data_IF_566673688687
#
_entry.id   IF_566673688687
#
_cell.length_a   1.000
_cell.length_b   1.000
_cell.length_c   1.000
_cell.angle_alpha   90.00
_cell.angle_beta   90.00
_cell.angle_gamma   90.00
#
_symmetry.space_group_name_H-M   'P 1'
#
loop_
_entity.id
_entity.type
_entity.pdbx_description
1 polymer ?
#
# COMPACT_ATOMS: atom_id res chain seq x y z
N UNK A 1 1.43 6.85 1.90
CA UNK A 1 1.64 5.43 1.94
C UNK A 1 1.18 4.77 0.94
N UNK A 2 1.90 4.10 -0.28
CA UNK A 2 0.73 3.53 -1.67
C UNK A 2 1.02 1.91 -0.95
N UNK A 3 -0.32 1.22 -1.01
CA UNK A 3 -0.74 -0.33 -0.75
C UNK A 3 -0.91 -0.66 -2.73
N UNK A 4 -0.23 -1.72 -2.68
CA UNK A 4 -0.51 -2.29 -4.24
C UNK A 4 -0.92 -3.65 -3.29
N UNK A 5 -2.02 -4.20 -3.76
CA UNK A 5 -2.62 -5.70 -3.37
C UNK A 5 -1.87 -6.78 -4.31
N UNK A 6 -1.62 -7.42 -3.83
CA UNK A 6 -0.69 -9.10 -4.13
C UNK A 6 -0.06 -9.03 -5.15
N UNK A 7 1.13 -8.16 -4.99
CA UNK A 7 2.39 -8.34 -5.60
C UNK A 7 3.41 -8.80 -5.19
N UNK A 8 3.79 -10.05 -5.46
CA UNK A 8 5.08 -10.60 -5.53
C UNK A 8 6.01 -10.14 -5.79
N UNK A 9 6.87 -9.73 -5.16
CA UNK A 9 8.72 -9.16 -5.03
C UNK A 9 8.89 -9.76 -6.26
N UNK A 10 9.17 -10.79 -6.57
CA UNK A 10 9.44 -11.56 -7.69
C UNK A 10 9.53 -11.09 -8.72
N UNK A 11 8.04 -10.82 -8.92
CA UNK A 11 7.06 -10.56 -10.14
C UNK A 11 7.42 -8.43 -10.60
N UNK A 12 7.56 -8.10 -9.26
CA UNK A 12 8.01 -6.63 -9.42
C UNK A 12 9.42 -6.16 -10.06
N UNK A 13 10.33 -7.26 -9.64
CA UNK A 13 11.82 -7.42 -10.10
C UNK A 13 11.83 -7.79 -11.74
N UNK A 14 10.70 -7.89 -12.23
CA UNK A 14 10.78 -8.65 -13.98
C UNK A 14 9.84 -7.35 -14.20
N UNK A 15 9.06 -7.24 -14.01
CA UNK A 15 8.00 -5.86 -14.31
C UNK A 15 8.47 -4.54 -14.62
N UNK A 16 8.43 -3.62 -15.60
CA UNK A 16 8.64 -2.55 -15.98
C UNK A 16 8.40 -1.08 -14.97
N UNK A 17 9.13 -0.85 -13.93
CA UNK A 17 7.99 0.42 -12.86
C UNK A 17 9.52 0.82 -12.89
N UNK A 18 9.96 1.91 -13.47
CA UNK A 18 10.69 2.90 -13.41
C UNK A 18 10.47 3.68 -12.33
N UNK A 19 8.97 4.37 -11.90
CA UNK A 19 8.69 5.19 -10.74
C UNK A 19 9.19 4.40 -9.54
N UNK A 20 8.68 3.35 -9.61
CA UNK A 20 9.26 2.67 -8.24
C UNK A 20 10.61 2.20 -8.22
N UNK A 21 11.17 1.81 -8.94
CA UNK A 21 12.78 1.85 -9.52
C UNK A 21 13.48 3.10 -8.93
N UNK A 22 12.88 4.52 -9.23
CA UNK A 22 13.27 5.43 -8.82
C UNK A 22 12.94 5.93 -7.44
N UNK A 23 11.82 5.42 -6.51
CA UNK A 23 11.91 5.57 -5.55
C UNK A 23 13.27 4.28 -4.74
N UNK A 24 13.15 3.32 -4.85
CA UNK A 24 14.22 2.51 -4.74
C UNK A 24 15.88 2.99 -4.84
N UNK A 25 15.84 3.35 -6.02
CA UNK A 25 17.52 3.42 -6.21
C UNK A 25 17.75 5.11 -5.26
N UNK A 26 16.81 5.60 -4.46
CA UNK A 26 16.91 6.91 -4.00
C UNK A 26 16.21 6.72 -2.26
N UNK A 27 16.54 5.77 -2.05
CA UNK A 27 15.58 4.63 -0.45
C UNK A 27 15.92 3.47 -0.43
N UNK A 28 15.72 2.78 0.90
CA UNK A 28 15.44 1.85 1.34
C UNK A 28 14.44 0.91 0.72
N UNK A 29 15.26 -0.43 -0.04
CA UNK A 29 14.26 -1.79 -0.66
C UNK A 29 14.47 -2.74 0.53
N UNK A 30 13.41 -3.65 0.81
CA UNK A 30 13.43 -4.64 0.84
C UNK A 30 12.61 -5.71 0.23
N UNK A 31 12.79 -6.42 -0.45
CA UNK A 31 12.42 -7.29 -1.11
C UNK A 31 11.94 -8.92 -0.38
N UNK A 32 12.27 -9.27 0.66
CA UNK A 32 11.84 -10.00 1.43
C UNK A 32 11.47 -10.02 2.77
N UNK A 33 10.93 -9.04 2.89
CA UNK A 33 9.95 -8.81 4.18
C UNK A 33 8.79 -10.14 4.13
N UNK A 34 8.90 -10.41 5.47
CA UNK A 34 7.22 -11.56 5.70
C UNK A 34 6.31 -11.42 6.40
N UNK A 35 4.86 -11.28 5.57
CA UNK A 35 3.55 -10.76 6.49
C UNK A 35 3.57 -11.93 7.12
N UNK A 36 2.52 -12.10 7.63
CA UNK A 36 2.06 -13.39 8.95
C UNK A 36 1.71 -14.99 8.34
N UNK A 37 1.47 -15.92 8.51
CA UNK A 37 1.20 -17.15 7.73
C UNK A 37 -0.42 -16.86 7.39
N UNK A 38 -0.98 -16.09 7.07
CA UNK A 38 -2.57 -15.66 6.63
C UNK A 38 -1.84 -14.85 5.89
N UNK A 39 -2.03 -15.07 4.33
CA UNK A 39 -1.87 -14.22 3.34
C UNK A 39 -3.31 -13.91 2.41
N UNK A 40 -4.19 -13.16 3.26
CA UNK A 40 -5.32 -12.90 3.36
C UNK A 40 -5.28 -11.20 3.67
N UNK A 41 -6.02 -10.86 2.17
CA UNK A 41 -5.96 -9.06 2.25
C UNK A 41 -6.24 -8.41 3.74
N UNK A 42 -7.62 -8.99 4.38
CA UNK A 42 -8.10 -8.55 5.99
C UNK A 42 -6.76 -8.33 6.86
N UNK A 43 -6.39 -9.74 7.14
CA UNK A 43 -4.91 -9.59 7.87
C UNK A 43 -3.59 -9.35 7.52
N UNK A 44 -3.15 -8.95 6.21
CA UNK A 44 -2.53 -8.37 5.58
C UNK A 44 -2.49 -6.65 5.59
N UNK A 45 -3.33 -6.69 5.59
CA UNK A 45 -3.52 -4.84 5.48
C UNK A 45 -3.67 -4.19 7.26
N UNK A 46 -4.53 -5.23 7.66
CA UNK A 46 -4.75 -5.26 9.62
C UNK A 46 -3.09 -5.04 9.63
N UNK A 47 -2.30 -5.86 9.37
CA UNK A 47 -0.51 -5.98 9.52
C UNK A 47 0.03 -4.60 9.81
N UNK A 48 -0.09 -4.08 8.32
CA UNK A 48 0.44 -3.18 8.07
C UNK A 48 -0.31 -1.73 8.34
N UNK A 49 -1.12 -1.60 8.73
CA UNK A 49 -1.87 -0.41 9.38
C UNK A 49 -1.65 -0.42 10.60
N UNK A 50 -1.72 -1.38 11.59
CA UNK A 50 -1.57 -1.49 13.04
C UNK A 50 -0.54 -1.91 13.48
N UNK A 51 0.86 -2.02 12.43
CA UNK A 51 2.15 -2.73 12.94
C UNK A 51 2.52 -3.73 13.55
N UNK A 52 1.18 -4.57 13.68
CA UNK A 52 1.54 -5.44 14.33
C UNK A 52 0.41 -7.04 13.77
N UNK A 53 1.33 -8.05 14.05
CA UNK A 53 0.54 -9.61 13.52
C UNK A 53 -0.35 -9.95 13.99
N UNK A 54 -1.30 -10.89 13.73
CA UNK A 54 -2.57 -11.04 13.64
C UNK A 54 -2.50 -11.55 15.10
N UNK A 55 -2.09 -12.25 15.73
CA UNK A 55 -2.29 -13.05 17.02
C UNK A 55 -2.34 -11.06 18.46
N UNK A 56 -2.29 -10.22 17.77
CA UNK A 56 -2.35 -9.13 18.12
C UNK A 56 -3.65 -8.12 17.78
N UNK A 57 -3.83 -7.73 16.35
CA UNK A 57 -5.35 -7.33 15.69
C UNK A 57 -6.32 -8.53 15.81
N UNK A 58 -6.17 -9.82 15.84
CA UNK A 58 -6.84 -10.88 15.94
C UNK A 58 -7.83 -10.92 14.76
N UNK A 59 -7.49 -10.03 13.42
CA UNK A 59 -7.87 -10.28 11.99
C UNK A 59 -7.21 -11.30 11.46
N UNK A 60 -7.78 -12.57 10.99
CA UNK A 60 -7.84 -13.67 10.45
C UNK A 60 -8.22 -14.03 9.27
N UNK A 61 -9.37 -13.28 8.67
CA UNK A 61 -10.29 -13.76 7.40
C UNK A 61 -10.73 -12.33 7.00
N UNK A 62 -11.36 -12.10 6.39
CA UNK A 62 -11.90 -10.52 5.41
C UNK A 62 -13.00 -11.01 5.77
N UNK A 63 -13.31 -11.02 7.21
CA UNK A 63 -14.80 -10.91 7.93
C UNK A 63 -14.59 -9.89 9.41
N UNK A 64 -13.23 -9.57 9.61
CA UNK A 64 -12.39 -8.65 10.34
C UNK A 64 -13.15 -8.83 11.88
N UNK A 65 -13.77 -10.17 11.91
CA UNK A 65 -14.50 -10.61 13.37
C UNK A 65 -13.49 -10.58 14.15
N UNK A 66 -13.53 -9.94 15.18
CA UNK A 66 -12.87 -10.07 16.87
C UNK A 66 -11.74 -9.16 16.60
N UNK A 67 -11.86 -8.15 15.47
CA UNK A 67 -10.61 -7.42 15.58
C UNK A 67 -10.41 -6.49 16.53
N UNK A 68 -9.05 -5.97 17.02
CA UNK A 68 -8.51 -5.76 18.55
C UNK A 68 -7.74 -4.37 17.97
N UNK A 69 -8.65 -3.43 17.19
CA UNK A 69 -7.76 -1.77 16.64
C UNK A 69 -7.85 -0.95 17.46
N UNK A 70 -9.00 -1.21 18.93
CA UNK A 70 -9.39 -0.43 19.93
C UNK A 70 -7.47 -0.46 20.64
N UNK A 71 -7.23 -1.90 21.14
CA UNK A 71 -6.04 -1.78 21.51
C UNK A 71 -4.72 -1.54 20.50
N UNK A 72 -4.64 -1.89 19.02
CA UNK A 72 -3.86 -1.66 18.24
C UNK A 72 -4.28 -0.92 17.23
N UNK A 73 -4.54 0.81 17.57
CA UNK A 73 -4.95 1.36 16.25
C UNK A 73 -3.94 1.61 15.03
N UNK A 74 -4.59 1.88 14.00
CA UNK A 74 -4.15 1.84 12.51
C UNK A 74 -3.02 3.06 12.50
N UNK A 75 -2.60 3.26 11.59
CA UNK A 75 -0.92 4.74 11.70
C UNK A 75 -1.68 5.76 11.59
N UNK A 76 -2.78 5.87 10.73
CA UNK A 76 -3.82 7.04 10.36
C UNK A 76 -4.29 7.22 11.92
N UNK A 77 -5.23 6.70 12.53
CA UNK A 77 -5.93 6.57 13.78
C UNK A 77 -4.86 7.71 15.00
N UNK A 78 -3.50 6.84 14.89
CA UNK A 78 -2.12 7.79 15.75
C UNK A 78 -2.05 8.85 15.46
N UNK A 79 -2.02 9.00 13.78
CA UNK A 79 -1.49 10.61 13.10
C UNK A 79 -2.58 10.97 13.70
N UNK A 80 -4.19 11.00 13.43
CA UNK A 80 -4.79 12.14 14.30
C UNK A 80 -4.94 12.40 15.94
N UNK A 81 -4.69 11.47 16.48
CA UNK A 81 -4.85 11.47 17.63
C UNK A 81 -3.48 12.68 18.35
N UNK A 82 -2.24 11.97 17.65
CA UNK A 82 -1.21 12.86 17.48
C UNK A 82 -1.03 14.23 17.20
N UNK A 83 -1.28 14.42 15.94
CA UNK A 83 -1.65 15.59 15.12
C UNK A 83 -2.83 15.92 14.66
N UNK A 84 -4.21 16.42 15.54
CA UNK A 84 -5.46 16.43 15.50
C UNK A 84 -5.54 18.01 13.89
N UNK A 85 -4.88 19.03 14.00
CA UNK A 85 -4.68 19.73 13.03
C UNK A 85 -4.23 19.07 11.52
N UNK A 86 -3.89 18.12 11.39
CA UNK A 86 -3.38 17.97 10.33
C UNK A 86 -3.87 16.84 9.66
N UNK A 87 -4.32 17.40 8.17
CA UNK A 87 -5.34 16.75 6.97
C UNK A 87 -4.87 15.52 6.34
N UNK A 88 -5.89 14.22 6.93
CA UNK A 88 -5.57 13.07 6.41
C UNK A 88 -6.54 12.15 5.48
N UNK A 89 -5.67 11.62 4.55
CA UNK A 89 -7.04 11.26 3.21
C UNK A 89 -6.63 9.90 3.64
N UNK A 90 -7.67 9.19 3.07
CA UNK A 90 -7.41 7.26 3.00
C UNK A 90 -8.60 7.01 1.48
N UNK A 91 -7.49 6.71 0.34
CA UNK A 91 -8.21 6.13 -0.75
C UNK A 91 -8.16 5.26 -0.71
N UNK A 92 -9.32 4.19 -0.80
CA UNK A 92 -8.87 2.41 -1.03
C UNK A 92 -10.00 1.88 -2.15
N UNK A 93 -9.18 1.12 -2.78
CA UNK A 93 -10.01 0.75 -4.40
C UNK A 93 -10.83 -0.69 -3.19
N UNK A 94 -10.41 -1.41 -2.45
CA UNK A 94 -10.87 -2.27 -1.64
C UNK A 94 -11.69 -1.69 -0.68
N UNK A 95 -12.82 -1.22 -0.47
CA UNK A 95 -13.29 -0.57 0.81
C UNK A 95 -13.18 -1.27 2.00
N UNK A 96 -13.50 -2.84 2.19
CA UNK A 96 -13.01 -3.08 3.59
C UNK A 96 -11.84 -2.37 4.28
N UNK A 97 -10.60 -2.06 3.74
CA UNK A 97 -9.48 -1.07 4.72
C UNK A 97 -10.41 0.15 4.79
N UNK A 98 -10.63 0.60 3.92
CA UNK A 98 -11.82 2.32 4.76
C UNK A 98 -12.79 2.06 5.32
N UNK A 99 -13.90 0.45 5.19
CA UNK A 99 -14.60 0.65 6.53
C UNK A 99 -14.33 -0.40 7.67
N UNK A 100 -13.28 -0.71 7.85
CA UNK A 100 -12.79 -2.19 8.89
C UNK A 100 -12.13 -1.51 9.50
N UNK A 101 -10.72 -1.12 9.22
CA UNK A 101 -9.48 -1.01 9.41
C UNK A 101 -9.22 0.82 9.86
N UNK A 102 -9.41 1.46 8.66
CA UNK A 102 -9.49 3.05 8.73
C UNK A 102 -10.57 3.47 9.80
N UNK A 103 -12.09 3.33 9.32
CA UNK A 103 -12.83 3.62 9.98
C UNK A 103 -13.47 5.22 9.75
N UNK A 104 -13.07 5.82 11.20
CA UNK A 104 -13.19 7.38 10.99
C UNK A 104 -12.12 7.87 11.14
N UNK A 105 -11.13 7.24 10.78
CA UNK A 105 -9.68 8.08 11.63
C UNK A 105 -8.76 8.54 10.17
N UNK A 106 -9.93 8.79 9.45
CA UNK A 106 -9.01 10.00 8.66
C UNK A 106 -9.86 11.42 8.15
N UNK A 107 -9.50 12.53 7.78
CA UNK A 107 -10.75 13.52 7.60
C UNK A 107 -11.18 13.42 6.27
N UNK A 108 -10.39 12.94 5.40
CA UNK A 108 -11.16 12.16 3.73
C UNK A 108 -10.81 10.88 3.71
N UNK A 109 -12.06 9.86 3.37
CA UNK A 109 -11.97 8.89 3.52
C UNK A 109 -13.19 8.73 2.34
N UNK A 110 -12.30 8.25 0.74
CA UNK A 110 -12.95 7.80 -0.22
C UNK A 110 -12.96 6.19 -0.89
N UNK A 111 -13.91 5.65 -1.43
CA UNK A 111 -13.97 4.23 -2.00
C UNK A 111 -13.66 4.49 -3.57
N UNK A 112 -12.93 4.70 -4.09
CA UNK A 112 -12.79 5.14 -5.64
C UNK A 112 -13.58 3.39 -6.41
N UNK A 113 -13.80 3.23 -7.69
CA UNK A 113 -14.24 2.12 -8.09
C UNK A 113 -12.82 1.40 -9.10
N UNK A 114 -12.14 2.46 -9.17
CA UNK A 114 -10.65 1.68 -10.24
C UNK A 114 -9.54 2.53 -9.36
N UNK A 115 -8.16 1.89 -9.45
CA UNK A 115 -6.78 2.26 -9.21
C UNK A 115 -6.38 3.74 -9.82
N UNK A 116 -7.19 4.15 -11.23
CA UNK A 116 -7.03 5.49 -11.62
C UNK A 116 -8.18 6.43 -11.02
N UNK A 117 -8.87 6.36 -10.57
CA UNK A 117 -9.99 7.14 -9.68
C UNK A 117 -9.17 6.93 -8.08
N UNK A 118 -8.87 6.29 -7.42
CA UNK A 118 -7.86 6.27 -6.66
C UNK A 118 -6.83 7.43 -6.29
N UNK A 119 -6.09 6.79 -7.58
CA UNK A 119 -4.92 7.96 -7.96
C UNK A 119 -5.52 9.54 -7.95
N UNK A 120 -6.18 9.76 -8.69
CA UNK A 120 -6.93 10.93 -9.31
C UNK A 120 -7.53 11.80 -7.96
N UNK A 121 -7.91 11.20 -7.15
CA UNK A 121 -8.35 11.66 -5.44
C UNK A 121 -6.96 12.19 -5.10
N UNK A 122 -5.77 10.98 -4.47
CA UNK A 122 -4.91 11.38 -4.22
C UNK A 122 -3.99 13.12 -4.93
N UNK A 123 -4.39 12.81 -6.45
CA UNK A 123 -3.28 13.81 -7.08
C UNK A 123 -4.08 15.10 -6.90
N UNK A 124 -5.68 15.02 -6.89
CA UNK A 124 -6.27 16.33 -5.87
C UNK A 124 -5.87 16.97 -5.59
N UNK A 125 -5.75 15.94 -4.06
CA UNK A 125 -5.84 16.53 -3.16
C UNK A 125 -4.07 17.00 -3.00
N UNK A 126 -3.32 16.61 -3.25
CA UNK A 126 -1.76 16.95 -3.59
C UNK A 126 -1.88 18.22 -4.12
N UNK A 127 -2.29 18.54 -5.19
CA UNK A 127 -2.29 19.84 -5.90
C UNK A 127 -3.32 20.77 -5.40
N UNK A 128 -4.17 20.70 -4.73
CA UNK A 128 -5.39 21.50 -4.64
C UNK A 128 -5.48 21.78 -3.03
N UNK A 129 -5.52 20.74 -2.13
CA UNK A 129 -5.14 20.64 -0.50
C UNK A 129 -3.84 20.85 0.03
N UNK A 130 -3.77 20.66 1.16
CA UNK A 130 -2.70 20.36 1.90
C UNK A 130 -2.76 19.12 3.36
N UNK A 131 -2.12 17.88 2.44
CA UNK A 131 -2.55 16.41 3.24
C UNK A 131 -0.90 16.40 3.72
N UNK A 132 -1.35 16.42 4.77
CA UNK A 132 0.12 15.55 5.77
C UNK A 132 -0.10 14.50 5.55
N UNK A 133 -0.72 13.10 5.77
CA UNK A 133 -0.95 11.91 6.10
C UNK A 133 -1.97 11.38 4.93
N UNK A 134 -1.53 10.28 4.00
CA UNK A 134 -2.13 9.83 2.90
C UNK A 134 -1.82 8.41 3.01
N UNK A 135 -3.12 7.75 2.46
CA UNK A 135 -2.83 6.19 2.35
C UNK A 135 -3.56 6.04 0.75
N UNK A 136 -3.03 5.39 -0.13
CA UNK A 136 -3.81 4.91 -1.13
C UNK A 136 -3.59 3.30 -1.41
N UNK A 137 -4.74 2.73 -1.98
CA UNK A 137 -4.54 1.09 -2.07
C UNK A 137 -5.19 0.81 -3.44
N UNK A 138 -4.23 0.41 -4.19
CA UNK A 138 -4.37 0.06 -5.79
C UNK A 138 -4.32 -1.56 -5.75
N UNK A 139 -5.62 -2.18 -6.32
CA UNK A 139 -6.19 -3.63 -6.07
C UNK A 139 -5.81 -4.53 -7.03
N UNK A 140 -5.63 -3.83 -8.70
CA UNK A 140 -5.96 -4.39 -10.12
C UNK A 140 -4.64 -5.49 -10.02
N UNK A 141 -3.51 -5.51 -9.43
CA UNK A 141 -2.35 -6.42 -9.47
C UNK A 141 -3.09 -8.34 -8.90
N UNK A 142 -3.89 -7.58 -8.01
CA UNK A 142 -4.39 -8.72 -7.24
C UNK A 142 -5.66 -9.56 -8.25
N UNK A 143 -6.04 -8.58 -8.72
CA UNK A 143 -7.50 -9.35 -9.85
C UNK A 143 -6.53 -9.67 -11.16
N UNK A 144 -5.36 -9.75 -11.29
CA UNK A 144 -5.22 -9.91 -12.08
C UNK A 144 -4.20 -11.05 -11.93
N UNK A 145 -3.47 -11.37 -10.66
CA UNK A 145 -3.04 -13.07 -10.35
C UNK A 145 -4.53 -13.23 -10.09
N UNK A 146 -5.68 -13.07 -10.00
CA UNK A 146 -6.78 -13.92 -10.22
C UNK A 146 -7.29 -14.42 -10.89
N UNK A 147 -7.36 -13.65 -12.31
CA UNK A 147 -7.67 -13.92 -13.19
C UNK A 147 -6.62 -15.02 -13.84
N UNK A 148 -5.03 -14.46 -14.26
CA UNK A 148 -4.37 -14.98 -14.76
C UNK A 148 -3.42 -15.75 -14.25
N UNK A 149 -2.85 -15.31 -13.28
CA UNK A 149 -2.15 -16.28 -12.12
C UNK A 149 -0.76 -15.15 -11.70
N UNK A 150 -0.96 -15.33 -10.56
CA UNK A 150 0.71 -14.67 -9.33
C UNK A 150 1.59 -15.23 -9.85
N UNK A 151 2.56 -14.86 -10.86
CA UNK A 151 4.05 -15.08 -11.04
C UNK A 151 4.65 -14.38 -12.24
N UNK A 152 5.90 -13.73 -12.39
CA UNK A 152 7.06 -13.11 -12.84
C UNK A 152 6.59 -13.94 -14.56
N UNK A 153 6.53 -14.71 -14.69
CA UNK A 153 6.56 -15.29 -16.05
C UNK A 153 4.90 -15.20 -16.74
N UNK A 154 3.92 -14.28 -15.90
CA UNK A 154 2.15 -14.23 -16.26
C UNK A 154 2.02 -12.55 -16.94
N UNK A 155 2.12 -12.16 -18.31
CA UNK A 155 2.15 -10.96 -18.68
C UNK A 155 1.01 -10.41 -18.50
N UNK A 156 -0.10 -10.77 -18.41
CA UNK A 156 -1.20 -9.43 -17.70
C UNK A 156 -1.36 -9.34 -16.02
N UNK A 157 -0.63 -10.12 -15.33
CA UNK A 157 0.00 -10.01 -14.06
C UNK A 157 0.76 -8.97 -13.96
N UNK A 158 2.15 -8.94 -14.83
CA UNK A 158 2.99 -7.84 -14.91
C UNK A 158 2.30 -6.38 -15.23
N UNK A 159 1.80 -6.49 -16.62
CA UNK A 159 0.86 -5.48 -16.77
C UNK A 159 0.00 -4.58 -16.17
N UNK A 160 -0.25 -5.57 -14.92
CA UNK A 160 -1.23 -4.79 -14.00
C UNK A 160 0.02 -4.05 -12.89
N UNK A 161 1.17 -4.78 -13.04
CA UNK A 161 2.06 -4.49 -12.16
C UNK A 161 2.53 -2.94 -12.37
N UNK A 162 2.66 -2.69 -13.66
CA UNK A 162 3.24 -1.70 -14.62
C UNK A 162 2.06 -0.66 -14.72
N UNK A 163 1.26 -0.94 -14.96
CA UNK A 163 -0.32 -0.13 -14.76
C UNK A 163 -0.18 1.23 -13.55
N UNK A 164 0.08 -0.32 -12.53
CA UNK A 164 0.26 0.53 -10.97
C UNK A 164 1.26 1.54 -10.94
N UNK A 165 2.35 1.45 -11.67
CA UNK A 165 3.56 2.15 -11.60
C UNK A 165 3.25 3.73 -11.93
N UNK A 166 3.24 3.21 -13.32
CA UNK A 166 2.47 4.74 -13.83
C UNK A 166 1.41 5.56 -12.94
N UNK A 167 0.65 4.95 -12.55
CA UNK A 167 -0.46 5.67 -11.64
C UNK A 167 0.46 6.52 -10.67
N UNK A 168 1.14 5.30 -10.32
CA UNK A 168 2.20 5.86 -8.84
C UNK A 168 2.70 7.38 -9.01
N UNK A 169 3.74 6.89 -10.63
CA UNK A 169 4.30 8.26 -10.94
C UNK A 169 3.55 9.40 -11.04
N UNK A 170 2.05 9.52 -11.06
CA UNK A 170 1.40 10.66 -11.24
C UNK A 170 1.24 11.25 -10.02
N UNK A 171 1.51 10.45 -8.80
CA UNK A 171 1.49 10.78 -7.73
C UNK A 171 2.36 11.40 -7.41
N UNK A 172 3.75 10.81 -7.44
CA UNK A 172 5.06 11.42 -7.38
C UNK A 172 5.08 12.63 -7.37
N UNK A 173 4.57 12.44 -8.98
CA UNK A 173 4.95 14.00 -10.00
C UNK A 173 3.79 15.08 -9.75
N UNK A 174 2.98 14.97 -9.04
CA UNK A 174 1.75 15.84 -8.06
C UNK A 174 2.48 16.10 -6.95
N UNK A 175 3.07 15.06 -6.01
CA UNK A 175 3.50 15.77 -4.81
C UNK A 175 5.07 16.92 -4.84
N UNK A 176 5.41 16.17 -6.15
CA UNK A 176 7.13 17.10 -6.33
C UNK A 176 6.82 18.46 -7.20
N UNK A 177 5.74 18.60 -7.56
CA UNK A 177 4.66 20.01 -8.29
C UNK A 177 4.52 20.57 -7.00
N UNK A 178 4.39 20.34 -5.78
CA UNK A 178 3.58 21.16 -4.78
C UNK A 178 4.48 22.20 -4.21
N UNK A 179 4.37 23.96 -3.91
CA UNK A 179 4.66 25.13 -4.49
C UNK A 179 5.69 25.28 -3.41
N UNK A 180 5.39 24.48 -2.33
CA UNK A 180 5.86 24.07 -1.00
C UNK A 180 7.02 22.91 -0.79
N UNK A 181 6.80 22.19 -1.92
CA UNK A 181 7.75 20.85 -1.86
C UNK A 181 9.36 20.48 -1.07
N UNK A 182 9.67 21.95 -1.76
CA UNK A 182 11.21 21.98 -1.03
C UNK A 182 11.68 22.27 0.17
N UNK A 183 10.04 22.52 0.69
CA UNK A 183 10.24 22.83 2.44
C UNK A 183 9.50 21.84 3.29
N UNK A 184 9.28 20.61 2.60
CA UNK A 184 8.33 19.53 3.09
C UNK A 184 8.98 18.33 2.96
N UNK A 185 9.22 17.48 4.06
CA UNK A 185 10.01 16.56 4.68
C UNK A 185 8.95 15.18 3.75
N UNK A 186 9.01 15.03 2.99
CA UNK A 186 8.47 13.61 2.27
C UNK A 186 8.61 12.35 2.90
N UNK A 187 8.07 11.17 3.35
CA UNK A 187 8.00 9.76 3.27
C UNK A 187 7.06 9.12 2.46
N UNK A 188 7.58 9.09 1.68
CA UNK A 188 7.07 7.95 0.84
C UNK A 188 7.10 6.22 0.66
N UNK A 189 6.01 5.46 1.50
CA UNK A 189 6.15 4.16 1.56
C UNK A 189 5.30 3.27 0.57
N UNK A 190 6.12 2.54 0.08
CA UNK A 190 5.17 1.39 -0.95
C UNK A 190 5.23 -0.03 -0.25
N UNK A 191 4.04 -0.70 -0.47
CA UNK A 191 4.44 -2.21 0.16
C UNK A 191 3.26 -3.10 -0.10
N UNK A 192 2.87 -4.29 -0.41
CA UNK A 192 2.08 -5.01 -0.80
C UNK A 192 1.79 -5.65 0.68
N UNK A 193 0.33 -6.54 0.77
CA UNK A 193 0.24 -7.42 1.84
C UNK A 193 0.05 -8.55 1.69
N UNK A 194 0.11 -8.98 0.75
CA UNK A 194 0.96 -11.02 0.13
C UNK A 194 1.07 -10.75 -0.90
N UNK A 195 1.78 -11.97 -1.86
CA UNK A 195 2.01 -12.77 -2.83
C UNK A 195 1.01 -13.69 -3.26
N UNK A 196 1.18 -14.23 -4.32
CA UNK A 196 0.24 -15.35 -4.90
C UNK A 196 0.85 -16.55 -5.13
N UNK A 197 -0.21 -17.74 -5.88
CA UNK A 197 0.72 -19.05 -6.25
C UNK A 197 -0.52 -19.47 -6.79
N UNK A 198 -0.05 -19.80 -8.48
CA UNK A 198 -1.50 -20.16 -9.44
C UNK A 198 -1.99 -19.11 -9.30
N UNK A 199 -3.56 -19.00 -9.37
CA UNK A 199 -4.35 -18.03 -9.07
C UNK A 199 -5.08 -17.63 -7.63
N UNK A 200 -4.38 -17.89 -6.74
CA UNK A 200 -4.75 -17.95 -5.25
C UNK A 200 -3.43 -17.43 -4.32
N UNK A 201 -4.22 -17.18 -3.28
CA UNK A 201 -3.22 -16.62 -2.25
C UNK A 201 -4.83 -17.24 -0.88
N UNK A 202 -3.78 -16.82 0.35
CA UNK A 202 -4.46 -17.20 1.40
C UNK A 202 -3.36 -18.22 2.70
N UNK A 203 -2.71 -19.07 1.93
CA UNK A 203 -1.41 -19.81 2.66
C UNK A 203 -0.83 -19.74 3.07
N UNK A 204 0.52 -20.64 3.24
CA UNK A 204 1.68 -20.09 3.66
C UNK A 204 2.89 -20.11 3.38
N UNK A 205 2.88 -20.33 1.63
CA UNK A 205 4.14 -20.61 0.92
C UNK A 205 4.96 -19.39 0.72
N UNK A 206 6.34 -19.11 0.53
CA UNK A 206 6.83 -18.42 0.35
C UNK A 206 6.43 -17.14 -0.47
N UNK A 207 6.04 -18.02 -1.55
CA UNK A 207 5.19 -16.99 -2.78
C UNK A 207 4.20 -16.47 -2.48
N UNK A 208 3.57 -16.58 -1.02
CA UNK A 208 2.41 -15.60 -0.87
C UNK A 208 2.84 -14.93 0.46
N UNK A 209 3.87 -15.24 1.13
CA UNK A 209 3.63 -15.08 2.51
C UNK A 209 5.29 -13.53 2.40
N UNK A 210 6.19 -13.82 1.21
CA UNK A 210 7.01 -12.46 0.59
C UNK A 210 6.52 -11.54 0.56
N UNK A 211 6.79 -10.12 0.74
CA UNK A 211 6.37 -8.72 0.48
C UNK A 211 7.40 -7.78 0.21
N UNK A 212 7.51 -6.90 -0.46
CA UNK A 212 8.22 -6.26 -0.38
C UNK A 212 8.11 -4.94 0.49
N UNK A 213 8.92 -4.04 0.96
CA UNK A 213 8.49 -2.23 1.21
C UNK A 213 10.27 -1.70 0.44
N UNK A 214 9.34 -0.82 0.25
CA UNK A 214 10.43 0.46 -0.47
C UNK A 214 9.82 1.93 0.45
N UNK A 215 10.98 2.63 1.29
CA UNK A 215 10.83 3.88 1.75
C UNK A 215 11.81 4.60 0.86
N UNK A 216 11.15 5.79 1.12
CA UNK A 216 12.09 6.60 -0.15
C UNK A 216 11.47 7.84 0.80
N UNK A 217 12.82 9.23 0.94
CA UNK A 217 12.17 10.53 1.29
C UNK A 217 13.63 10.84 1.74
N UNK A 218 14.25 12.34 2.13
CA UNK A 218 15.23 12.95 2.79
C UNK A 218 15.95 12.09 3.56
N UNK A 219 15.18 11.39 5.06
CA UNK A 219 15.69 10.94 6.00
C UNK A 219 15.78 9.81 5.62
N UNK A 220 15.62 8.91 4.72
CA UNK A 220 15.70 7.39 4.71
C UNK A 220 17.00 7.64 3.89
N UNK A 221 17.66 6.32 4.49
CA UNK A 221 19.45 5.65 3.91
C UNK A 221 19.08 4.81 3.08
N UNK A 222 19.65 5.18 1.70
CA UNK A 222 19.64 4.33 1.16
C UNK A 222 20.29 3.36 0.97
N UNK A 223 19.62 1.61 0.98
CA UNK A 223 20.00 0.72 1.16
C UNK A 223 19.21 -0.85 0.88
N UNK A 224 19.58 -1.44 0.13
CA UNK A 224 18.76 -3.06 0.23
C UNK A 224 18.96 -3.85 1.44
N UNK A 225 17.69 -4.25 1.80
CA UNK A 225 18.05 -5.36 3.31
C UNK A 225 17.24 -6.71 3.02
#
# INVERSE_FOLDING_TARGET
MVGIDGVRPDALQVAVTPNLDGLIAGGLFSPDALNDDITISGPGWSAIHCGVRSGKHNVVDNSFAGQNYLQYPGWLERVETAHPEWNTLSASQWSPINGQIVGNSADVIVNPGSAVQATQTVVDALQNGDPHAVFVHLDDPDYAGHAYGFSPFVFPYLDAIEAMDVLIGQMIGAMEARPNYAEEDWLVLVTTDHGGIGTTHGGNSMEERRVFVIASGESVTQQTV
#
